data_IF_364656000103
#
_entry.id   IF_364656000103
#
_cell.length_a   1.000
_cell.length_b   1.000
_cell.length_c   1.000
_cell.angle_alpha   90.00
_cell.angle_beta   90.00
_cell.angle_gamma   90.00
#
_symmetry.space_group_name_H-M   'P 1'
#
loop_
_entity.id
_entity.type
_entity.pdbx_description
1 polymer ?
#
# COMPACT_ATOMS: atom_id res chain seq x y z
N UNK A 1 24.29 -3.93 -33.11
CA UNK A 1 23.05 -3.71 -32.13
C UNK A 1 22.33 -5.11 -31.54
N UNK A 2 22.98 -5.52 -30.76
CA UNK A 2 22.90 -6.84 -29.63
C UNK A 2 21.55 -6.61 -29.14
N UNK A 3 20.33 -7.30 -29.23
CA UNK A 3 19.26 -7.23 -28.74
C UNK A 3 19.21 -7.96 -27.63
N UNK A 4 19.78 -7.46 -25.98
CA UNK A 4 19.50 -8.54 -25.11
C UNK A 4 18.25 -8.96 -25.09
N UNK A 5 18.37 -10.36 -25.11
CA UNK A 5 16.76 -10.88 -24.78
C UNK A 5 16.97 -11.31 -23.48
N UNK A 6 15.90 -9.93 -23.03
CA UNK A 6 15.26 -10.01 -21.68
C UNK A 6 14.98 -11.37 -21.25
N UNK A 7 16.09 -12.08 -20.09
CA UNK A 7 15.00 -13.84 -19.59
C UNK A 7 13.94 -13.41 -19.09
N UNK A 8 12.92 -14.52 -19.15
CA UNK A 8 11.58 -14.38 -19.19
C UNK A 8 11.27 -14.15 -17.35
N UNK A 9 12.52 -13.81 -15.97
CA UNK A 9 12.51 -13.98 -14.91
C UNK A 9 12.79 -13.39 -14.05
N UNK A 10 13.16 -11.87 -14.57
CA UNK A 10 12.68 -10.81 -13.70
C UNK A 10 11.24 -10.62 -13.29
N UNK A 11 11.32 -11.32 -12.23
CA UNK A 11 9.82 -11.19 -11.35
C UNK A 11 9.57 -9.94 -11.03
N UNK A 12 8.24 -9.03 -11.36
CA UNK A 12 8.39 -7.73 -10.79
C UNK A 12 8.60 -7.48 -9.25
N UNK A 13 9.40 -6.95 -9.05
CA UNK A 13 9.74 -6.82 -7.24
C UNK A 13 8.68 -5.77 -6.45
N UNK A 14 8.52 -6.10 -5.33
CA UNK A 14 7.91 -4.80 -3.97
C UNK A 14 8.95 -4.02 -3.89
N UNK A 15 9.75 -2.92 -3.69
CA UNK A 15 10.13 -2.29 -2.90
C UNK A 15 9.26 -1.53 -2.20
N UNK A 16 10.03 -0.48 -0.87
CA UNK A 16 9.61 0.69 0.13
C UNK A 16 10.53 1.50 -0.62
N UNK A 17 9.70 2.69 -1.00
CA UNK A 17 9.98 3.84 -0.81
C UNK A 17 10.97 4.68 0.56
N UNK A 18 11.40 5.77 0.57
CA UNK A 18 12.11 6.49 1.42
C UNK A 18 10.83 6.88 2.78
N UNK A 19 9.61 7.34 2.01
CA UNK A 19 8.58 7.46 2.54
C UNK A 19 7.49 6.44 2.98
N UNK A 20 8.34 5.21 2.66
CA UNK A 20 7.33 3.75 3.20
C UNK A 20 5.98 3.85 2.06
N UNK A 21 6.34 4.07 1.06
CA UNK A 21 5.26 3.78 0.23
C UNK A 21 5.59 2.59 -0.73
N UNK A 22 4.74 1.80 -0.75
CA UNK A 22 5.04 0.26 -1.55
C UNK A 22 5.41 0.50 -3.05
N UNK A 23 5.79 0.41 -3.76
CA UNK A 23 6.37 0.53 -5.16
C UNK A 23 6.38 -0.78 -5.58
N UNK A 24 5.94 -1.14 -7.24
CA UNK A 24 6.01 -2.66 -7.41
C UNK A 24 6.48 -2.20 -9.08
N UNK A 25 7.54 -2.90 -9.40
CA UNK A 25 8.31 -2.67 -10.61
C UNK A 25 9.81 -3.77 -10.67
N UNK A 26 10.36 -3.02 -11.55
CA UNK A 26 11.82 -3.44 -11.48
C UNK A 26 12.90 -2.42 -11.52
N UNK A 27 14.30 -2.54 -10.91
CA UNK A 27 15.43 -1.33 -11.27
C UNK A 27 15.60 -1.97 -12.55
N UNK A 28 15.91 -1.10 -13.26
CA UNK A 28 17.24 -1.10 -14.53
C UNK A 28 18.30 -2.19 -14.45
N UNK A 29 18.57 -3.23 -14.71
CA UNK A 29 19.81 -3.62 -15.08
C UNK A 29 21.10 -3.01 -15.01
N UNK A 30 21.17 -2.61 -16.26
CA UNK A 30 21.97 -1.69 -16.49
C UNK A 30 22.68 0.03 -15.88
N UNK A 31 21.22 0.43 -15.07
CA UNK A 31 21.29 1.35 -14.42
C UNK A 31 20.55 1.14 -13.36
N UNK A 32 21.03 0.79 -12.09
CA UNK A 32 20.06 0.67 -11.44
C UNK A 32 19.80 1.58 -10.29
N UNK A 33 19.85 2.94 -10.81
CA UNK A 33 19.28 4.42 -10.42
C UNK A 33 18.01 4.74 -11.17
N UNK A 34 17.33 3.79 -12.10
CA UNK A 34 16.38 3.98 -12.64
C UNK A 34 15.36 3.03 -12.32
N UNK A 35 14.05 3.29 -12.00
CA UNK A 35 13.26 2.14 -11.48
C UNK A 35 11.78 2.25 -12.39
N UNK A 36 11.19 1.52 -13.08
CA UNK A 36 10.08 1.10 -13.98
C UNK A 36 9.20 0.86 -13.05
N UNK A 37 8.44 1.20 -12.64
CA UNK A 37 6.70 0.92 -12.13
C UNK A 37 5.44 1.63 -11.58
N UNK A 38 5.61 1.19 -10.41
CA UNK A 38 3.81 1.90 -10.08
C UNK A 38 3.87 1.85 -8.74
N UNK A 39 2.79 2.58 -7.77
CA UNK A 39 2.27 2.13 -6.47
C UNK A 39 1.72 0.84 -6.54
N UNK A 40 2.38 0.06 -5.32
CA UNK A 40 1.72 -1.36 -5.36
C UNK A 40 -0.22 -1.17 -5.07
N UNK A 41 -0.24 -0.27 -4.19
CA UNK A 41 -2.09 0.08 -3.75
C UNK A 41 -2.71 0.13 -5.11
N UNK A 42 -1.91 1.05 -6.20
CA UNK A 42 -3.15 1.79 -7.08
C UNK A 42 -2.77 0.80 -8.01
N UNK A 43 -1.89 -0.46 -8.33
CA UNK A 43 -2.33 -1.75 -9.27
C UNK A 43 -3.25 -2.52 -8.45
N UNK A 44 -3.25 -3.13 -7.39
CA UNK A 44 -4.35 -3.87 -6.90
C UNK A 44 -5.47 -2.99 -6.79
N UNK A 45 -5.73 -2.06 -6.41
CA UNK A 45 -6.91 -1.39 -6.36
C UNK A 45 -7.87 -0.44 -7.64
N UNK A 46 -7.01 -0.89 -8.47
CA UNK A 46 -7.69 -0.59 -9.97
C UNK A 46 -7.74 1.03 -10.23
N UNK A 47 -6.90 1.66 -9.56
CA UNK A 47 -7.03 3.24 -9.59
C UNK A 47 -6.30 3.56 -10.64
N UNK A 48 -6.22 4.97 -11.63
CA UNK A 48 -5.70 5.29 -12.94
C UNK A 48 -4.69 5.49 -12.89
N UNK A 49 -3.83 5.03 -11.96
CA UNK A 49 -2.18 5.10 -12.04
C UNK A 49 -1.62 4.44 -13.09
N UNK A 50 -0.80 5.84 -13.69
CA UNK A 50 0.17 5.48 -14.77
C UNK A 50 1.53 4.99 -14.31
N UNK A 51 2.08 3.72 -14.82
CA UNK A 51 3.46 2.92 -14.91
C UNK A 51 4.40 4.11 -15.81
N UNK A 52 5.31 4.57 -14.43
CA UNK A 52 6.16 5.38 -15.01
C UNK A 52 7.48 4.62 -14.81
N UNK A 53 8.93 5.82 -15.34
CA UNK A 53 10.15 5.70 -14.99
C UNK A 53 10.37 6.39 -14.49
N UNK A 54 10.91 6.58 -13.50
CA UNK A 54 11.44 7.13 -12.16
C UNK A 54 13.15 6.91 -12.19
N UNK A 55 13.99 8.13 -11.02
CA UNK A 55 15.07 7.92 -10.36
C UNK A 55 14.49 7.68 -8.87
N UNK A 56 15.37 6.20 -8.73
CA UNK A 56 15.21 5.70 -7.62
C UNK A 56 15.29 6.88 -5.95
N UNK A 57 16.64 7.73 -5.95
CA UNK A 57 16.67 8.63 -5.50
C UNK A 57 15.64 9.56 -5.31
N UNK A 58 15.09 9.98 -6.29
CA UNK A 58 13.88 10.65 -6.17
C UNK A 58 12.73 10.25 -5.59
N UNK A 59 12.78 8.53 -5.65
CA UNK A 59 11.71 7.91 -4.26
C UNK A 59 12.28 8.11 -2.67
N UNK A 60 13.57 8.90 -2.83
CA UNK A 60 13.92 8.62 -1.27
C UNK A 60 14.41 7.05 -1.43
N UNK A 61 15.26 6.38 -2.44
CA UNK A 61 15.74 5.28 -2.31
C UNK A 61 15.06 4.32 -2.50
N UNK A 62 15.24 2.99 -2.86
CA UNK A 62 14.09 1.75 -2.78
C UNK A 62 14.68 1.00 -2.00
N UNK A 63 14.26 0.05 -1.03
CA UNK A 63 14.60 -1.19 -0.35
C UNK A 63 13.64 -2.18 -1.10
N UNK A 64 14.35 -3.12 -1.20
CA UNK A 64 13.10 -4.58 -2.03
C UNK A 64 13.16 -5.23 -0.56
N UNK A 65 11.77 -5.78 -0.99
CA UNK A 65 10.76 -6.85 0.05
C UNK A 65 11.34 -8.07 0.18
N UNK A 66 12.23 -8.63 0.11
CA UNK A 66 12.93 -9.83 -0.84
C UNK A 66 12.01 -11.20 -0.47
N UNK A 67 10.87 -11.34 -0.02
CA UNK A 67 9.81 -12.14 0.37
C UNK A 67 8.58 -11.93 -0.21
N UNK A 68 8.48 -10.21 -0.71
CA UNK A 68 7.41 -10.45 -0.50
C UNK A 68 5.80 -11.25 -1.44
N UNK A 69 6.41 -12.01 -2.14
CA UNK A 69 4.95 -12.73 -3.32
C UNK A 69 5.21 -14.18 -2.44
N UNK A 70 6.15 -14.41 -2.22
CA UNK A 70 5.68 -15.88 -0.72
C UNK A 70 4.97 -15.32 0.49
N UNK A 71 5.28 -14.23 1.18
CA UNK A 71 3.85 -13.61 2.15
C UNK A 71 2.70 -13.11 1.31
N UNK A 72 3.03 -12.94 0.34
CA UNK A 72 1.40 -12.30 -0.34
C UNK A 72 0.57 -13.68 -0.87
N UNK A 73 1.12 -14.79 -1.35
CA UNK A 73 0.25 -15.99 -1.37
C UNK A 73 -0.16 -16.82 -0.17
N UNK A 74 0.26 -16.43 0.99
CA UNK A 74 0.20 -17.13 2.14
C UNK A 74 -0.62 -16.35 3.18
N UNK A 75 -0.76 -15.22 3.22
CA UNK A 75 -1.02 -14.15 3.91
C UNK A 75 -2.09 -13.15 3.01
N UNK A 76 -1.84 -13.08 2.42
CA UNK A 76 -3.19 -12.53 0.98
C UNK A 76 -3.05 -10.77 0.95
N UNK A 77 -3.84 -9.82 1.01
CA UNK A 77 -3.67 -8.56 0.69
C UNK A 77 -3.24 -8.09 2.26
N UNK A 78 -3.01 -8.63 3.18
CA UNK A 78 -2.61 -7.72 4.87
C UNK A 78 -1.26 -7.72 4.61
N UNK A 79 -0.75 -8.35 3.54
CA UNK A 79 1.11 -8.18 3.67
C UNK A 79 1.18 -6.86 2.92
N UNK A 80 0.42 -5.87 2.80
CA UNK A 80 0.31 -4.73 2.15
C UNK A 80 0.10 -3.61 3.31
N UNK A 81 -0.91 -4.17 4.11
CA UNK A 81 -1.41 -3.24 5.04
C UNK A 81 -1.50 -4.62 6.50
N UNK A 82 -0.42 -4.79 7.35
CA UNK A 82 -0.23 -5.53 8.15
C UNK A 82 -0.42 -5.20 9.68
N UNK A 83 -1.08 -3.97 9.88
CA UNK A 83 -1.57 -3.05 10.95
C UNK A 83 -3.10 -2.82 10.63
N UNK A 84 -3.67 -3.60 9.37
CA UNK A 84 -5.75 -3.30 9.04
C UNK A 84 -5.73 -2.49 9.27
N UNK A 85 -4.77 -1.22 8.70
CA UNK A 85 -5.45 0.35 8.77
C UNK A 85 -6.16 0.80 7.46
N UNK A 86 -5.53 0.12 6.32
CA UNK A 86 -6.04 0.84 4.85
C UNK A 86 -7.48 0.14 4.64
N UNK A 87 -8.04 0.98 3.62
CA UNK A 87 -9.34 0.53 3.06
C UNK A 87 -8.66 -0.12 1.79
N UNK A 88 -9.06 -1.52 1.36
CA UNK A 88 -9.18 -1.97 0.05
C UNK A 88 -10.17 -2.43 -0.55
N UNK A 89 -10.27 -2.27 -1.80
CA UNK A 89 -11.09 -2.86 -3.08
C UNK A 89 -11.99 -4.17 -2.35
N UNK A 90 -13.05 -4.61 -1.79
CA UNK A 90 -13.61 -5.96 -1.54
C UNK A 90 -13.53 -5.68 -0.08
N UNK A 91 -12.97 -4.66 0.70
CA UNK A 91 -13.32 -4.01 1.90
C UNK A 91 -14.56 -4.63 3.04
N UNK A 92 -16.06 -4.67 2.56
CA UNK A 92 -17.18 -5.01 2.61
C UNK A 92 -17.06 -6.60 2.73
N UNK A 93 -16.35 -7.31 2.18
CA UNK A 93 -15.99 -8.98 3.08
C UNK A 93 -15.21 -9.27 3.54
N UNK A 94 -13.91 -7.91 3.94
CA UNK A 94 -12.69 -8.32 4.60
C UNK A 94 -13.16 -8.83 6.34
N UNK A 95 -13.67 -8.56 6.61
CA UNK A 95 -14.25 -8.77 8.44
C UNK A 95 -15.91 -8.88 8.41
N UNK A 96 -15.42 -10.47 9.29
CA UNK A 96 -16.54 -11.04 10.38
C UNK A 96 -16.91 -10.23 11.12
N UNK A 97 -17.92 -9.53 11.81
CA UNK A 97 -18.58 -8.71 12.98
C UNK A 97 -19.13 -10.05 14.02
N UNK A 98 -18.54 -9.70 15.02
CA UNK A 98 -19.51 -10.68 16.50
C UNK A 98 -19.08 -9.71 17.67
N UNK A 99 -20.24 -8.65 17.83
CA UNK A 99 -20.36 -7.78 18.82
C UNK A 99 -19.38 -6.76 18.65
N UNK A 100 -18.84 -6.86 19.77
CA UNK A 100 -17.52 -5.14 19.98
C UNK A 100 -16.19 -5.81 18.47
N UNK A 101 -16.05 -7.15 18.24
CA UNK A 101 -15.25 -7.52 17.76
C UNK A 101 -14.87 -7.95 16.16
N UNK A 102 -14.21 -7.60 15.58
CA UNK A 102 -14.26 -7.86 13.99
C UNK A 102 -13.06 -8.70 13.90
N UNK A 103 -13.05 -9.95 13.14
CA UNK A 103 -11.88 -10.47 12.74
C UNK A 103 -12.24 -10.54 11.36
N UNK A 104 -10.27 -10.52 10.93
CA UNK A 104 -9.82 -10.48 9.56
C UNK A 104 -10.47 -11.99 8.77
N UNK A 105 -10.92 -11.73 7.40
CA UNK A 105 -10.68 -12.58 7.09
C UNK A 105 -10.23 -13.31 5.72
N UNK A 106 -9.47 -12.00 5.36
CA UNK A 106 -8.56 -12.24 4.83
C UNK A 106 -6.89 -12.92 5.09
N UNK A 107 -6.63 -12.91 6.31
CA UNK A 107 -5.62 -13.26 6.53
C UNK A 107 -6.01 -14.25 8.16
N UNK A 108 -6.84 -13.93 8.59
CA UNK A 108 -7.57 -15.06 9.44
C UNK A 108 -7.08 -14.61 10.48
N UNK A 109 -6.09 -13.61 11.03
CA UNK A 109 -5.04 -14.14 12.14
C UNK A 109 -5.37 -12.51 12.53
N UNK A 110 -6.14 -11.52 12.59
CA UNK A 110 -6.17 -10.40 12.69
C UNK A 110 -7.88 -10.07 13.76
N UNK A 111 -7.87 -9.88 15.48
CA UNK A 111 -8.91 -9.40 15.25
C UNK A 111 -8.55 -7.99 16.02
N UNK A 112 -9.55 -7.15 15.73
CA UNK A 112 -9.82 -5.88 16.57
C UNK A 112 -11.53 -5.29 17.20
N UNK A 113 -10.43 -4.83 18.31
CA UNK A 113 -12.04 -4.19 19.24
C UNK A 113 -12.36 -2.83 18.74
N UNK A 114 -14.20 -2.95 18.98
CA UNK A 114 -14.59 -1.38 18.24
C UNK A 114 -14.12 -0.76 19.91
N UNK A 115 -13.84 0.86 19.22
CA UNK A 115 -13.63 1.63 20.92
C UNK A 115 -14.27 2.71 20.43
N UNK A 116 -15.42 3.32 20.95
CA UNK A 116 -16.24 4.67 20.82
C UNK A 116 -15.30 5.62 21.44
N UNK A 117 -14.90 6.73 20.76
CA UNK A 117 -14.20 7.86 21.50
C UNK A 117 -15.23 9.03 21.31
N UNK A 118 -15.84 9.26 22.57
CA UNK A 118 -16.76 10.73 22.43
C UNK A 118 -15.83 11.94 22.15
N UNK A 119 -15.65 12.36 21.03
CA UNK A 119 -14.97 14.00 21.17
C UNK A 119 -15.89 15.00 21.05
N UNK A 120 -15.37 15.83 22.02
CA UNK A 120 -16.45 17.04 22.56
C UNK A 120 -15.37 18.28 22.41
N UNK A 121 -16.48 18.86 21.03
CA UNK A 121 -15.80 20.13 20.17
C UNK A 121 -16.22 21.43 20.90
N UNK A 122 -15.74 22.37 21.39
CA UNK A 122 -16.01 23.76 21.71
C UNK A 122 -16.06 24.55 20.66
N UNK A 123 -16.93 25.01 19.94
CA UNK A 123 -17.30 25.89 18.51
C UNK A 123 -17.10 27.36 20.12
N UNK A 124 -16.06 28.10 19.39
CA UNK A 124 -16.66 29.75 19.44
C UNK A 124 -17.06 30.37 18.12
N UNK A 125 -17.90 31.06 18.12
CA UNK A 125 -18.57 32.09 17.29
C UNK A 125 -18.14 32.96 17.75
N UNK A 126 -18.02 33.94 16.75
CA UNK A 126 -17.84 36.07 16.69
C UNK A 126 -19.28 36.30 15.85
N UNK A 127 -20.17 37.06 16.71
CA UNK A 127 -21.54 37.44 15.76
C UNK A 127 -20.57 39.24 15.06
N UNK A 128 -21.16 38.91 14.15
CA UNK A 128 -21.51 40.69 13.34
C UNK A 128 -21.92 41.36 14.23
N UNK A 129 -21.79 42.52 15.09
CA UNK A 129 -22.61 43.15 15.59
C UNK A 129 -22.28 44.34 14.84
N UNK A 130 -24.10 45.34 14.29
CA UNK A 130 -23.95 46.73 14.06
C UNK A 130 -24.73 48.00 14.84
N UNK A 131 -24.44 48.94 15.14
CA UNK A 131 -25.09 49.52 16.44
C UNK A 131 -26.31 49.83 15.48
#
# INVERSE_FOLDING_TARGET
>A
MVVSQRTPHEICRVFRSGDGILMIGFLDHDDPRWFTGARLMAVLCNSREISGAFIASDLGGLTEIADFWDRYTTIGRCVIDPEHREVFVGDKNRWQVQGDFRRCLWCGGMTQRRRTELKVTRRVVWDSWHP
#
